data_IF_989123293820
#
_entry.id   IF_989123293820
#
_cell.length_a   1.000
_cell.length_b   1.000
_cell.length_c   1.000
_cell.angle_alpha   90.00
_cell.angle_beta   90.00
_cell.angle_gamma   90.00
#
_symmetry.space_group_name_H-M   'P 1'
#
loop_
_entity.id
_entity.type
_entity.pdbx_description
1 polymer ?
#
# COMPACT_ATOMS: atom_id res chain seq x y z
N UNK A 1 -25.33 -49.92 -42.61
CA UNK A 1 -24.77 -48.57 -42.96
C UNK A 1 -24.54 -47.98 -41.54
N UNK A 2 -23.17 -47.53 -40.88
CA UNK A 2 -21.99 -47.45 -40.75
C UNK A 2 -20.97 -47.90 -40.16
N UNK A 3 -19.84 -48.53 -40.49
CA UNK A 3 -19.13 -48.89 -39.46
C UNK A 3 -18.30 -47.78 -39.10
N UNK A 4 -17.20 -47.62 -38.00
CA UNK A 4 -16.10 -46.93 -37.99
C UNK A 4 -15.33 -46.98 -36.59
N UNK A 5 -14.62 -47.82 -36.98
CA UNK A 5 -13.27 -47.78 -35.42
C UNK A 5 -12.56 -47.01 -35.16
N UNK A 6 -12.09 -46.58 -34.29
CA UNK A 6 -10.72 -46.39 -33.86
C UNK A 6 -10.74 -46.53 -32.19
N UNK A 7 -9.97 -47.57 -31.93
CA UNK A 7 -8.55 -47.73 -30.81
C UNK A 7 -7.96 -47.52 -29.93
N UNK A 8 -8.19 -48.83 -29.08
CA UNK A 8 -7.66 -48.82 -27.99
C UNK A 8 -6.08 -48.96 -28.13
N UNK A 9 -5.55 -47.86 -27.56
CA UNK A 9 -3.76 -48.17 -27.93
C UNK A 9 -3.52 -48.80 -25.84
N UNK A 10 -2.82 -49.65 -26.65
CA UNK A 10 -1.93 -50.60 -25.35
C UNK A 10 -0.97 -51.55 -26.07
N UNK A 11 0.36 -51.50 -25.49
CA UNK A 11 1.81 -51.95 -25.68
C UNK A 11 2.69 -51.12 -25.79
N UNK A 12 3.64 -51.27 -25.60
CA UNK A 12 4.74 -52.39 -25.14
C UNK A 12 5.55 -51.49 -23.99
N UNK A 13 5.93 -52.57 -23.19
CA UNK A 13 6.90 -52.55 -22.00
C UNK A 13 8.26 -53.33 -22.41
N UNK A 14 9.63 -52.79 -22.62
CA UNK A 14 10.64 -54.08 -22.17
C UNK A 14 12.05 -53.40 -22.90
N UNK A 15 13.29 -53.45 -22.69
CA UNK A 15 14.20 -53.21 -21.70
C UNK A 15 15.12 -52.66 -22.13
N UNK A 16 16.31 -52.05 -21.03
CA UNK A 16 17.68 -51.80 -21.60
C UNK A 16 18.29 -50.45 -21.06
N UNK A 17 18.73 -50.89 -20.02
CA UNK A 17 20.40 -51.05 -19.71
C UNK A 17 21.24 -49.34 -19.77
N UNK A 18 21.80 -49.02 -18.63
CA UNK A 18 22.77 -48.20 -17.70
C UNK A 18 23.46 -47.26 -18.93
N UNK A 19 23.18 -46.35 -18.67
CA UNK A 19 24.62 -44.92 -19.01
C UNK A 19 24.18 -44.02 -18.12
N UNK A 20 24.61 -43.88 -17.43
CA UNK A 20 25.30 -42.61 -16.37
C UNK A 20 26.16 -41.45 -16.67
N UNK A 21 25.45 -40.55 -17.82
CA UNK A 21 26.28 -39.33 -18.21
C UNK A 21 25.53 -38.48 -16.89
N UNK A 22 26.95 -37.90 -15.94
CA UNK A 22 27.07 -37.15 -15.13
C UNK A 22 28.08 -36.00 -15.83
N UNK A 23 26.73 -35.28 -16.21
CA UNK A 23 26.83 -33.75 -16.62
C UNK A 23 25.78 -32.82 -16.83
N UNK A 24 25.86 -31.79 -16.33
CA UNK A 24 26.66 -30.78 -16.10
C UNK A 24 26.52 -29.64 -15.24
N UNK A 25 26.91 -29.18 -14.58
CA UNK A 25 27.05 -27.53 -13.62
C UNK A 25 25.76 -27.91 -13.05
N UNK A 26 25.69 -28.00 -12.04
CA UNK A 26 24.27 -27.17 -11.30
C UNK A 26 24.65 -25.99 -10.62
N UNK A 27 25.36 -25.00 -11.03
CA UNK A 27 25.56 -24.04 -10.66
C UNK A 27 24.15 -23.21 -10.72
N UNK A 28 23.60 -23.51 -9.82
CA UNK A 28 22.33 -22.17 -9.21
C UNK A 28 22.70 -21.18 -9.45
N UNK A 29 21.76 -20.40 -10.73
CA UNK A 29 22.19 -19.13 -11.07
C UNK A 29 21.71 -18.81 -10.03
N UNK A 30 22.60 -17.98 -9.22
CA UNK A 30 22.24 -16.77 -8.19
C UNK A 30 21.75 -15.75 -8.77
N UNK A 31 20.47 -15.54 -9.25
CA UNK A 31 19.40 -14.94 -9.29
C UNK A 31 19.71 -13.30 -8.42
N UNK A 32 20.84 -12.48 -8.96
CA UNK A 32 21.00 -11.37 -7.88
C UNK A 32 19.56 -10.52 -7.44
N UNK A 33 19.18 -11.25 -6.67
CA UNK A 33 17.59 -10.77 -5.68
C UNK A 33 17.94 -9.09 -6.04
N UNK A 34 16.87 -9.19 -7.23
CA UNK A 34 17.00 -7.17 -7.21
C UNK A 34 16.54 -6.83 -5.57
N UNK A 35 16.60 -5.60 -5.03
CA UNK A 35 16.63 -5.26 -3.59
C UNK A 35 14.80 -4.81 -4.01
N UNK A 36 13.67 -5.43 -4.12
CA UNK A 36 12.48 -4.70 -4.68
C UNK A 36 12.13 -3.19 -3.64
N UNK A 37 12.86 -3.49 -2.17
CA UNK A 37 12.39 -2.71 -1.74
C UNK A 37 13.23 -1.04 -1.69
N UNK A 38 14.54 -1.18 -2.34
CA UNK A 38 15.06 -0.53 -2.81
C UNK A 38 14.63 0.37 -3.89
N UNK A 39 14.19 -0.14 -4.69
CA UNK A 39 13.39 0.65 -5.94
C UNK A 39 12.06 1.54 -5.42
N UNK A 40 11.56 1.09 -4.26
CA UNK A 40 10.62 1.87 -3.78
C UNK A 40 10.76 3.14 -3.32
N UNK A 41 9.99 3.97 -3.80
CA UNK A 41 10.56 5.42 -3.17
C UNK A 41 9.20 6.64 -3.48
N UNK A 42 9.43 7.98 -3.38
CA UNK A 42 8.37 8.55 -3.66
C UNK A 42 8.60 9.18 -4.83
N UNK A 43 7.61 9.02 -5.23
CA UNK A 43 7.04 9.47 -6.94
C UNK A 43 7.23 10.66 -7.12
N UNK A 44 7.77 11.18 -8.19
CA UNK A 44 7.83 12.63 -8.64
C UNK A 44 6.62 13.24 -8.92
N UNK A 45 5.95 14.86 -8.73
CA UNK A 45 4.89 15.06 -8.41
C UNK A 45 4.37 14.86 -10.06
N UNK A 46 5.10 15.18 -10.93
CA UNK A 46 4.59 14.85 -12.54
C UNK A 46 4.33 13.62 -13.10
N UNK A 47 4.99 12.29 -12.56
CA UNK A 47 4.45 10.95 -12.71
C UNK A 47 3.41 10.44 -11.40
N UNK A 48 2.63 11.57 -10.64
CA UNK A 48 2.14 10.88 -9.44
C UNK A 48 0.48 10.93 -9.91
N UNK A 49 0.33 9.75 -9.69
CA UNK A 49 -1.18 9.57 -9.44
C UNK A 49 -2.00 10.42 -9.11
N UNK A 50 -3.19 11.45 -9.44
CA UNK A 50 -3.97 11.99 -9.29
C UNK A 50 -5.18 11.60 -8.45
N UNK A 51 -6.05 11.96 -7.23
CA UNK A 51 -6.76 11.75 -6.51
C UNK A 51 -7.60 12.54 -5.99
N UNK A 52 -8.98 12.67 -6.33
CA UNK A 52 -9.80 13.79 -5.93
C UNK A 52 -10.22 13.53 -4.32
N UNK A 53 -9.30 14.37 -3.37
CA UNK A 53 -9.64 14.49 -1.94
C UNK A 53 -11.03 14.54 -1.75
N UNK A 54 -11.46 15.51 -2.16
CA UNK A 54 -12.94 15.14 -1.76
C UNK A 54 -13.96 14.56 -1.89
N UNK A 55 -13.69 13.56 -3.04
CA UNK A 55 -14.23 12.27 -2.94
C UNK A 55 -14.15 11.34 -1.90
N UNK A 56 -13.10 11.51 -1.58
CA UNK A 56 -13.01 10.64 -0.02
C UNK A 56 -13.23 10.76 1.29
N UNK A 57 -13.26 12.71 1.49
CA UNK A 57 -13.97 13.20 2.30
C UNK A 57 -15.42 13.36 2.27
N UNK A 58 -15.84 13.29 1.86
CA UNK A 58 -17.72 13.06 0.78
C UNK A 58 -18.13 11.81 1.60
N UNK A 59 -16.79 10.87 1.32
CA UNK A 59 -17.55 8.99 1.38
C UNK A 59 -17.80 8.90 3.02
N UNK A 60 -18.36 8.24 3.02
CA UNK A 60 -19.34 7.26 4.35
C UNK A 60 -17.66 6.83 5.48
N UNK A 61 -17.82 7.59 6.88
CA UNK A 61 -16.47 7.92 7.11
C UNK A 61 -17.14 7.18 8.62
N UNK A 62 -16.70 6.02 9.34
CA UNK A 62 -17.00 5.52 10.64
C UNK A 62 -15.61 6.26 11.50
N UNK A 63 -15.93 6.88 12.54
CA UNK A 63 -15.11 7.27 13.79
C UNK A 63 -15.20 6.41 14.94
N UNK A 64 -14.53 5.48 15.12
CA UNK A 64 -14.21 4.52 16.38
C UNK A 64 -13.96 5.29 17.48
N UNK A 65 -14.68 5.27 18.82
CA UNK A 65 -14.34 5.92 20.16
C UNK A 65 -12.88 4.66 19.96
N UNK A 66 -11.55 5.06 20.64
CA UNK A 66 -10.57 4.58 21.17
C UNK A 66 -10.56 4.00 22.43
N UNK A 67 -10.58 2.86 22.65
CA UNK A 67 -9.84 1.49 23.90
C UNK A 67 -9.04 2.64 24.84
N UNK A 68 -8.91 2.35 26.20
CA UNK A 68 -8.17 3.10 27.24
C UNK A 68 -6.17 2.15 26.61
N UNK A 69 -6.44 1.57 25.41
CA UNK A 69 -5.15 0.81 25.24
C UNK A 69 -4.97 1.57 23.89
N UNK A 70 -5.05 1.63 22.94
CA UNK A 70 -5.48 2.13 22.13
C UNK A 70 -4.92 3.19 21.34
N UNK A 71 -4.20 3.95 20.81
CA UNK A 71 -3.71 4.86 20.45
C UNK A 71 -4.90 5.78 19.71
N UNK A 72 -5.22 6.77 19.85
CA UNK A 72 -6.57 7.93 18.83
C UNK A 72 -5.31 8.46 17.95
N UNK A 73 -5.65 7.81 16.61
CA UNK A 73 -5.04 8.54 15.45
C UNK A 73 -5.99 9.67 14.57
N UNK A 74 -7.20 9.80 15.27
CA UNK A 74 -7.89 10.66 14.06
C UNK A 74 -7.55 12.32 14.65
N UNK A 75 -7.03 13.21 13.64
CA UNK A 75 -6.73 13.99 13.53
C UNK A 75 -7.31 15.13 12.62
N UNK A 76 -8.95 14.42 12.73
CA UNK A 76 -9.52 15.75 11.50
C UNK A 76 -9.60 16.77 11.97
N UNK A 77 -9.09 17.28 13.27
CA UNK A 77 -9.24 18.17 14.27
C UNK A 77 -8.53 18.94 13.42
N UNK A 78 -7.19 19.39 13.12
CA UNK A 78 -6.29 19.83 12.36
C UNK A 78 -6.52 19.84 10.88
N UNK A 79 -6.96 18.98 10.10
CA UNK A 79 -7.61 18.88 8.82
C UNK A 79 -7.39 20.49 8.22
N UNK A 80 -6.60 20.78 7.43
CA UNK A 80 -6.70 21.90 6.45
C UNK A 80 -6.22 21.62 5.31
N UNK A 81 -6.99 21.47 4.33
CA UNK A 81 -6.67 21.47 2.58
C UNK A 81 -6.05 21.55 1.82
N UNK A 82 -5.17 23.06 2.19
CA UNK A 82 -4.05 23.24 1.73
C UNK A 82 -2.42 22.86 2.66
N UNK A 83 -2.95 22.42 3.58
CA UNK A 83 -1.72 21.58 4.57
C UNK A 83 -1.52 20.39 4.68
N UNK A 84 -2.92 19.75 4.42
CA UNK A 84 -3.02 18.14 5.23
C UNK A 84 -2.45 17.01 3.96
N UNK A 85 -1.43 16.19 4.30
CA UNK A 85 -1.13 15.42 3.63
C UNK A 85 -1.97 13.76 4.03
N UNK A 86 -2.49 12.73 3.55
CA UNK A 86 -3.18 11.72 4.14
C UNK A 86 -2.05 10.42 3.65
N UNK A 87 -2.29 9.60 4.66
CA UNK A 87 -1.69 8.50 4.96
C UNK A 87 -3.46 7.21 4.88
N UNK A 88 -3.59 6.77 4.04
CA UNK A 88 -4.08 5.86 3.44
C UNK A 88 -4.16 4.40 4.04
N UNK A 89 -4.14 3.49 4.92
CA UNK A 89 -3.99 1.91 5.68
C UNK A 89 -5.29 1.47 4.95
N UNK A 90 -4.85 0.68 3.32
CA UNK A 90 -5.59 0.09 2.70
C UNK A 90 -5.75 -1.23 3.52
N UNK A 91 -6.52 -1.83 3.87
CA UNK A 91 -6.83 -3.18 4.33
C UNK A 91 -7.84 -4.09 3.50
N UNK A 92 -7.21 -5.15 2.90
CA UNK A 92 -7.82 -6.22 2.20
C UNK A 92 -8.17 -7.66 3.19
N UNK A 93 -6.84 -8.25 3.77
CA UNK A 93 -7.05 -9.84 4.64
C UNK A 93 -5.94 -9.28 5.86
N UNK A 94 -5.04 -8.25 5.32
CA UNK A 94 -3.69 -8.33 6.16
C UNK A 94 -3.82 -7.43 7.19
N UNK A 95 -3.56 -7.62 8.90
CA UNK A 95 -3.26 -6.68 10.06
C UNK A 95 -1.81 -6.10 9.45
N UNK A 96 -1.05 -6.63 8.73
CA UNK A 96 0.44 -6.03 9.27
C UNK A 96 0.26 -4.74 8.57
N UNK A 97 0.13 -4.04 7.83
CA UNK A 97 -0.14 -2.86 7.57
C UNK A 97 -0.54 -1.67 8.27
N UNK A 98 -1.51 -1.96 9.50
CA UNK A 98 -1.97 -1.29 10.38
C UNK A 98 -0.56 -1.35 12.10
N UNK A 99 -0.11 -2.15 11.77
CA UNK A 99 0.92 -2.95 13.12
C UNK A 99 2.40 -1.66 12.94
N UNK A 100 2.52 -1.87 11.06
CA UNK A 100 2.99 -0.85 10.91
C UNK A 100 2.67 0.55 11.07
N UNK A 101 2.05 1.25 10.42
CA UNK A 101 1.52 2.39 10.35
C UNK A 101 1.25 2.72 12.03
N UNK A 102 1.15 1.58 13.59
CA UNK A 102 0.71 2.29 14.23
C UNK A 102 2.24 2.41 14.99
N UNK A 103 3.30 2.13 14.90
CA UNK A 103 4.51 2.31 15.18
C UNK A 103 5.08 3.35 14.44
N UNK A 104 5.16 4.05 13.65
CA UNK A 104 5.40 5.37 12.35
C UNK A 104 4.11 6.65 13.03
N UNK A 105 3.21 5.76 12.85
CA UNK A 105 2.24 7.37 13.24
C UNK A 105 2.34 8.53 14.41
N UNK A 106 2.83 7.93 16.00
CA UNK A 106 3.43 9.22 16.22
C UNK A 106 4.47 9.96 16.07
N UNK A 107 5.35 9.60 15.15
CA UNK A 107 6.42 10.14 14.49
C UNK A 107 6.63 10.97 13.61
N UNK A 108 5.54 10.98 12.77
CA UNK A 108 4.70 11.55 11.26
C UNK A 108 3.73 12.39 11.81
N UNK A 109 3.30 12.47 12.72
CA UNK A 109 2.13 13.32 13.49
C UNK A 109 3.08 14.38 14.22
N UNK A 110 4.35 13.80 14.73
CA UNK A 110 5.29 14.88 15.01
C UNK A 110 5.95 16.02 13.94
N UNK A 111 6.11 15.21 13.10
CA UNK A 111 6.59 15.62 11.50
C UNK A 111 5.98 16.83 10.80
N UNK A 112 4.56 16.26 10.71
CA UNK A 112 3.18 16.48 10.45
C UNK A 112 2.08 16.94 10.86
N UNK A 113 2.28 17.55 11.66
CA UNK A 113 0.74 17.47 12.69
C UNK A 113 -0.06 17.76 11.93
N UNK A 114 -0.39 18.39 10.82
CA UNK A 114 -1.68 18.37 9.90
C UNK A 114 -2.59 16.97 9.04
N UNK A 115 -1.41 15.96 9.25
CA UNK A 115 -1.52 14.68 8.78
C UNK A 115 -2.82 13.68 9.01
N UNK A 116 -3.28 13.34 8.34
CA UNK A 116 -4.71 12.52 8.12
C UNK A 116 -4.43 11.31 8.01
N UNK A 117 -4.20 10.34 9.30
CA UNK A 117 -4.33 8.57 9.11
C UNK A 117 -5.29 8.21 8.73
N UNK A 118 -5.76 7.70 7.58
CA UNK A 118 -7.34 6.99 7.64
C UNK A 118 -7.06 5.41 6.90
N UNK A 119 -8.63 4.66 7.10
CA UNK A 119 -8.22 3.42 6.89
C UNK A 119 -9.56 3.35 5.34
N UNK A 120 -9.12 2.51 4.72
CA UNK A 120 -9.91 2.07 3.83
C UNK A 120 -10.31 0.84 3.61
N UNK A 121 -11.38 0.47 4.13
CA UNK A 121 -11.96 -0.78 3.90
C UNK A 121 -13.04 -0.77 3.08
N UNK A 122 -13.78 -1.97 2.25
CA UNK A 122 -14.42 -2.59 1.77
C UNK A 122 -15.62 -2.30 2.39
N UNK A 123 -16.00 -2.46 3.70
CA UNK A 123 -17.32 -2.60 4.84
C UNK A 123 -16.57 -2.29 6.16
N UNK A 124 -16.94 -0.74 6.60
CA UNK A 124 -16.89 -0.65 8.02
C UNK A 124 -16.60 -2.02 9.18
N UNK A 125 -17.94 -2.73 9.01
CA UNK A 125 -18.47 -3.89 9.67
C UNK A 125 -17.93 -5.33 9.51
N UNK A 126 -17.21 -5.21 8.32
CA UNK A 126 -16.14 -6.52 8.35
C UNK A 126 -14.89 -6.46 8.92
N UNK A 127 -14.70 -5.14 9.00
CA UNK A 127 -13.00 -4.43 10.25
C UNK A 127 -13.18 -4.20 11.49
N UNK A 128 -14.81 -4.60 12.12
CA UNK A 128 -14.75 -4.38 13.22
C UNK A 128 -13.86 -5.11 14.44
N UNK A 129 -13.90 -6.92 14.25
CA UNK A 129 -13.18 -7.36 14.56
C UNK A 129 -11.76 -7.39 14.80
N UNK A 130 -11.44 -6.72 13.44
CA UNK A 130 -9.65 -6.80 13.85
C UNK A 130 -9.34 -4.94 14.21
N UNK A 131 -10.39 -4.29 14.38
CA UNK A 131 -10.04 -3.08 14.68
C UNK A 131 -9.84 -3.14 16.33
N UNK A 132 -11.06 -4.43 16.88
CA UNK A 132 -11.35 -4.52 18.22
C UNK A 132 -9.76 -4.99 18.84
N UNK A 133 -8.82 -5.62 18.50
CA UNK A 133 -7.62 -6.21 18.39
C UNK A 133 -6.17 -5.14 17.95
N UNK A 134 -6.45 -4.07 17.26
CA UNK A 134 -5.53 -2.78 16.48
C UNK A 134 -5.17 -2.00 18.05
N UNK A 135 -3.90 -2.30 18.00
CA UNK A 135 -3.27 -0.66 19.18
C UNK A 135 -3.73 0.74 18.40
N UNK A 136 -4.16 0.72 17.29
CA UNK A 136 -4.68 1.77 17.02
C UNK A 136 -6.04 2.04 16.29
N UNK A 137 -6.48 3.36 16.85
CA UNK A 137 -7.81 3.58 16.21
C UNK A 137 -7.89 4.35 15.36
N UNK A 138 -8.19 4.45 14.28
CA UNK A 138 -8.36 5.39 13.17
C UNK A 138 -9.80 5.71 12.13
N UNK A 139 -10.09 6.94 11.74
CA UNK A 139 -10.97 6.72 11.02
C UNK A 139 -11.23 6.21 9.59
N UNK A 140 -12.39 5.23 9.67
CA UNK A 140 -12.42 3.97 8.64
C UNK A 140 -13.25 4.79 7.58
N UNK A 141 -12.81 4.63 6.31
CA UNK A 141 -13.73 5.19 5.03
C UNK A 141 -14.14 4.25 4.05
N UNK A 142 -15.34 4.25 4.09
CA UNK A 142 -15.77 3.39 3.55
C UNK A 142 -15.87 3.12 1.88
N UNK A 143 -14.79 1.93 0.86
CA UNK A 143 -14.09 2.31 -0.11
C UNK A 143 -14.57 1.22 -1.94
N UNK A 144 -15.69 1.56 -1.06
CA UNK A 144 -16.17 0.16 -2.06
C UNK A 144 -18.09 0.82 -2.16
N UNK A 145 -18.12 1.27 -3.57
CA UNK A 145 -19.68 1.37 -3.83
C UNK A 145 -19.78 2.17 -5.44
N UNK A 146 -20.66 2.85 -5.51
CA UNK A 146 -20.73 3.85 -6.88
C UNK A 146 -21.30 5.37 -6.30
N UNK A 147 -20.32 5.81 -6.17
CA UNK A 147 -19.45 6.42 -7.28
C UNK A 147 -18.52 6.27 -6.48
N UNK A 148 -17.87 5.57 -5.51
CA UNK A 148 -16.91 5.39 -4.37
C UNK A 148 -15.86 4.17 -4.51
N UNK A 149 -14.95 3.61 -5.64
CA UNK A 149 -14.67 2.78 -5.85
C UNK A 149 -12.64 3.36 -5.49
N UNK A 150 -12.89 3.53 -4.14
CA UNK A 150 -11.24 4.45 -4.45
C UNK A 150 -10.37 3.47 -4.59
N UNK A 151 -10.55 2.27 -4.01
CA UNK A 151 -9.42 1.33 -4.81
C UNK A 151 -9.08 0.96 -6.15
N UNK A 152 -9.82 1.18 -7.07
CA UNK A 152 -9.93 1.65 -8.71
C UNK A 152 -9.10 2.53 -8.56
N UNK A 153 -9.66 4.25 -8.06
CA UNK A 153 -9.16 5.04 -8.44
C UNK A 153 -7.56 5.35 -7.85
N UNK A 154 -7.70 5.14 -6.93
CA UNK A 154 -6.18 4.88 -6.63
C UNK A 154 -5.28 3.98 -6.99
N UNK A 155 -5.81 2.62 -8.21
CA UNK A 155 -5.50 1.80 -8.68
C UNK A 155 -4.69 0.80 -7.18
N UNK A 156 -5.08 0.65 -6.52
CA UNK A 156 -4.88 -0.45 -5.09
C UNK A 156 -5.63 -1.22 -5.41
N UNK A 157 -5.49 -2.14 -6.84
CA UNK A 157 -6.64 -3.09 -7.09
C UNK A 157 -5.79 -4.38 -6.71
N UNK A 158 -6.10 -5.46 -6.19
CA UNK A 158 -5.19 -6.92 -6.26
C UNK A 158 -5.04 -7.21 -7.58
N UNK A 159 -3.57 -7.65 -7.98
CA UNK A 159 -2.92 -8.20 -9.88
C UNK A 159 -4.60 -9.25 -9.74
N UNK A 160 -4.42 -10.47 -8.52
CA UNK A 160 -4.83 -11.53 -8.93
C UNK A 160 -6.05 -11.67 -8.03
N UNK A 161 -6.83 -10.19 -7.98
CA UNK A 161 -8.19 -10.31 -6.97
C UNK A 161 -9.53 -10.20 -8.10
N UNK A 162 -8.53 -10.36 -9.15
CA UNK A 162 -10.31 -10.08 -10.13
C UNK A 162 -11.20 -9.32 -10.52
N UNK A 163 -9.88 -8.09 -10.01
CA UNK A 163 -10.48 -6.48 -9.60
C UNK A 163 -11.63 -6.17 -8.91
N UNK A 164 -11.06 -7.17 -8.09
CA UNK A 164 -12.48 -6.76 -6.98
C UNK A 164 -11.94 -6.85 -5.29
N UNK A 165 -10.28 -7.25 -5.01
CA UNK A 165 -9.90 -7.63 -3.56
C UNK A 165 -8.76 -5.87 -4.17
N UNK A 166 -9.26 -5.16 -2.38
CA UNK A 166 -7.86 -4.21 -2.95
C UNK A 166 -6.93 -5.22 -2.37
N UNK A 167 -6.22 -4.48 -2.48
CA UNK A 167 -4.40 -4.43 -2.14
C UNK A 167 -4.17 -4.40 -0.86
N UNK A 168 -3.76 -4.87 0.44
CA UNK A 168 -2.98 -4.65 1.68
C UNK A 168 -2.19 -3.75 1.34
N UNK A 169 -2.06 -2.34 1.59
CA UNK A 169 -1.02 -1.45 1.24
C UNK A 169 -0.98 0.04 2.61
N UNK A 170 -0.04 0.77 2.44
CA UNK A 170 -0.19 2.01 3.46
C UNK A 170 0.36 2.84 1.87
N UNK A 171 -0.46 3.89 1.83
CA UNK A 171 -0.26 4.87 0.63
C UNK A 171 -0.23 6.22 1.29
N UNK A 172 1.03 7.17 0.66
CA UNK A 172 0.97 8.44 1.17
C UNK A 172 0.02 9.58 -0.33
N UNK A 173 -0.70 10.09 0.27
CA UNK A 173 -1.30 11.28 -0.77
C UNK A 173 -0.79 12.37 -0.35
N UNK A 174 -0.17 13.21 -1.03
CA UNK A 174 0.08 14.59 -0.89
C UNK A 174 -1.25 15.83 -1.12
N UNK A 175 -0.49 17.12 -0.57
CA UNK A 175 -1.58 17.98 -0.30
C UNK A 175 -2.27 18.72 -1.56
N UNK A 176 -2.19 17.79 -2.65
CA UNK A 176 -2.72 17.98 -4.17
C UNK A 176 -3.79 16.89 -4.72
N UNK A 177 -4.17 15.83 -3.49
CA UNK A 177 -4.30 14.79 -3.80
C UNK A 177 -3.70 13.77 -4.52
N UNK A 178 -2.28 13.82 -5.01
CA UNK A 178 -1.65 12.91 -5.74
C UNK A 178 -1.10 11.59 -4.71
N UNK A 179 -1.31 10.54 -5.12
CA UNK A 179 -0.46 9.50 -4.88
C UNK A 179 1.14 9.27 -4.74
N UNK A 180 1.94 9.76 -4.06
CA UNK A 180 3.18 9.94 -3.79
C UNK A 180 4.13 8.50 -3.60
N UNK A 181 3.30 7.45 -2.67
CA UNK A 181 3.68 6.78 -2.28
C UNK A 181 3.15 5.32 -1.92
N UNK A 182 3.26 4.16 -2.29
CA UNK A 182 2.68 2.73 -2.00
C UNK A 182 3.82 2.06 -1.66
N UNK A 183 3.36 1.38 -0.22
CA UNK A 183 4.05 0.19 0.47
C UNK A 183 3.46 -0.61 0.29
N UNK A 184 3.56 -2.07 -0.32
CA UNK A 184 2.50 -3.07 -0.03
C UNK A 184 2.62 -3.84 0.42
N UNK A 185 1.75 -4.72 0.30
CA UNK A 185 2.12 -6.01 2.01
C UNK A 185 1.42 -7.23 1.13
N UNK A 186 2.21 -8.66 1.23
CA UNK A 186 1.87 -9.65 0.63
C UNK A 186 1.95 -9.40 -0.63
N UNK A 187 2.33 -8.46 -1.45
CA UNK A 187 2.27 -8.40 -2.70
C UNK A 187 4.27 -7.91 -2.91
N UNK A 188 4.89 -7.90 -4.22
CA UNK A 188 5.51 -6.84 -4.65
C UNK A 188 7.13 -7.24 -3.66
N UNK A 189 7.63 -5.81 -3.28
CA UNK A 189 8.60 -5.81 -2.68
C UNK A 189 7.80 -6.08 -1.04
N UNK A 190 6.78 -6.16 -0.78
CA UNK A 190 5.70 -6.53 0.55
C UNK A 190 5.79 -7.79 0.72
N UNK A 191 6.13 -8.87 0.36
CA UNK A 191 5.96 -10.24 0.05
C UNK A 191 6.35 -10.94 1.01
N UNK A 192 7.31 -10.72 1.24
CA UNK A 192 8.17 -11.05 2.98
C UNK A 192 8.16 -10.87 4.39
N UNK A 193 7.05 -9.04 4.13
CA UNK A 193 7.20 -8.59 5.78
C UNK A 193 6.73 -9.65 6.98
N UNK A 194 5.52 -10.33 6.51
CA UNK A 194 5.05 -11.47 7.66
C UNK A 194 5.92 -12.31 7.87
N UNK A 195 7.74 -12.24 7.06
CA UNK A 195 8.57 -13.96 7.01
C UNK A 195 9.19 -13.45 8.55
N UNK A 196 9.33 -14.78 9.32
CA UNK A 196 9.78 -14.96 10.66
C UNK A 196 11.32 -14.34 10.55
N UNK A 197 12.36 -14.36 9.61
CA UNK A 197 13.49 -14.25 9.69
C UNK A 197 13.77 -12.70 8.94
N UNK A 198 13.13 -12.70 7.94
CA UNK A 198 13.33 -11.42 6.98
C UNK A 198 12.09 -9.79 7.51
N UNK A 199 11.22 -10.40 7.71
CA UNK A 199 9.96 -9.68 7.84
C UNK A 199 10.18 -8.56 8.97
N UNK A 200 11.29 -8.51 9.98
CA UNK A 200 11.59 -7.17 10.94
C UNK A 200 12.24 -6.45 10.32
N UNK A 201 13.10 -6.58 9.74
CA UNK A 201 14.14 -6.05 8.52
C UNK A 201 13.31 -5.20 7.27
N UNK A 202 12.56 -6.14 7.05
CA UNK A 202 11.61 -5.22 5.79
C UNK A 202 10.51 -4.32 6.69
N UNK A 203 9.79 -4.54 7.50
CA UNK A 203 8.95 -3.28 8.48
C UNK A 203 10.26 -2.81 8.84
N UNK A 204 11.49 -2.35 9.53
CA UNK A 204 12.17 -1.19 9.72
C UNK A 204 12.45 -0.55 8.46
N UNK A 205 12.48 -1.32 7.28
CA UNK A 205 12.70 -0.40 6.28
C UNK A 205 11.47 0.03 5.81
N UNK A 206 10.75 -0.38 5.81
CA UNK A 206 9.27 0.64 5.47
C UNK A 206 8.40 1.85 6.67
N UNK A 207 8.88 1.71 8.03
CA UNK A 207 9.32 2.50 8.54
C UNK A 207 9.80 3.79 8.59
N UNK A 208 11.10 3.34 7.96
CA UNK A 208 11.99 4.77 7.60
C UNK A 208 11.42 5.17 6.34
N UNK A 209 11.15 4.53 5.16
CA UNK A 209 10.53 5.22 3.91
C UNK A 209 9.67 6.21 4.04
N UNK A 210 8.39 5.85 5.48
CA UNK A 210 7.45 6.23 5.63
C UNK A 210 7.88 7.79 6.14
N UNK A 211 8.82 7.42 7.08
CA UNK A 211 9.47 9.05 7.96
C UNK A 211 10.19 9.77 7.03
N UNK A 212 10.87 9.36 5.56
CA UNK A 212 11.66 9.79 4.86
C UNK A 212 10.61 10.72 3.94
N UNK A 213 9.27 10.05 3.70
CA UNK A 213 8.86 10.48 2.87
C UNK A 213 7.90 11.57 3.29
N UNK A 214 7.50 11.21 4.26
CA UNK A 214 6.48 12.56 4.58
C UNK A 214 7.36 14.11 5.27
N UNK A 215 8.98 13.38 5.48
CA UNK A 215 9.51 14.48 5.75
C UNK A 215 9.56 15.16 4.62
N UNK A 216 10.19 14.27 3.32
CA UNK A 216 10.52 14.93 1.86
C UNK A 216 9.06 15.93 1.27
N UNK A 217 7.67 15.52 1.55
CA UNK A 217 6.72 16.00 1.29
C UNK A 217 6.32 17.30 2.17
N UNK A 218 6.80 17.21 3.33
CA UNK A 218 6.85 18.66 3.96
C UNK A 218 7.65 19.90 3.43
N UNK A 219 8.85 19.08 3.19
CA UNK A 219 10.19 19.88 2.44
C UNK A 219 9.69 20.50 1.47
N UNK A 220 9.29 19.77 0.58
CA UNK A 220 8.45 20.06 -1.09
C UNK A 220 7.69 21.33 -0.53
N UNK A 221 6.52 21.13 -0.19
CA UNK A 221 5.01 22.09 0.88
C UNK A 221 5.84 23.12 1.21
N UNK A 222 6.87 23.55 1.84
CA UNK A 222 7.19 24.73 2.53
C UNK A 222 7.90 25.20 1.15
N UNK A 223 8.70 24.91 -0.13
CA UNK A 223 9.35 25.44 -1.02
C UNK A 223 8.48 25.50 -2.09
N UNK A 224 7.49 24.86 -2.85
CA UNK A 224 5.80 25.39 -2.99
C UNK A 224 5.46 27.03 -2.41
N UNK A 225 5.20 26.95 -1.47
CA UNK A 225 4.57 28.73 -0.77
C UNK A 225 5.66 29.47 -0.71
N UNK A 226 7.06 29.53 -1.39
CA UNK A 226 7.63 30.43 -1.27
C UNK A 226 7.86 30.47 -2.72
N UNK A 227 7.99 30.08 -3.77
CA UNK A 227 7.85 30.25 -5.00
C UNK A 227 6.54 31.16 -5.53
N UNK A 228 5.31 30.63 -4.72
CA UNK A 228 4.05 31.58 -5.11
C UNK A 228 4.50 32.71 -4.76
N UNK A 229 4.80 33.00 -3.58
CA UNK A 229 5.18 34.12 -2.76
C UNK A 229 6.47 34.95 -3.97
N UNK A 230 7.01 34.74 -4.31
CA UNK A 230 8.20 35.42 -5.45
C UNK A 230 7.45 35.66 -6.74
N UNK A 231 6.47 35.15 -7.10
CA UNK A 231 5.96 35.31 -8.55
C UNK A 231 4.70 35.82 -8.83
N UNK A 232 4.01 36.19 -7.16
CA UNK A 232 3.42 37.49 -6.84
C UNK A 232 3.75 38.29 -6.86
N UNK A 233 4.82 38.82 -6.28
CA UNK A 233 5.68 40.00 -5.92
C UNK A 233 5.86 40.34 -7.28
N UNK A 234 6.50 39.88 -8.14
CA UNK A 234 7.07 39.78 -9.36
C UNK A 234 5.67 40.22 -10.24
N UNK A 235 4.77 40.63 -9.67
CA UNK A 235 3.57 40.80 -10.37
C UNK A 235 3.08 42.11 -9.98
N UNK A 236 3.60 43.00 -8.99
CA UNK A 236 3.53 43.84 -8.12
C UNK A 236 4.86 45.25 -8.19
N UNK A 237 5.97 44.47 -8.90
CA UNK A 237 7.16 45.49 -8.85
C UNK A 237 7.66 45.13 -10.05
#
# INVERSE_FOLDING_TARGET
>A
MESSRKRSLTYSSSPGDECYAADDNDQTKRVKDKDDIADMGLIAPEEAWNFLIEELLDSPTTIPTPNTTQFDGNNFKNYDPAKSLFILCVLGDLTLPLAVLHNALPSLLQTSPNLQALILARSPTALSSMMASSPLSLPIVEAQGNPANHFLKLGLLHPLGGGQRPLDAIVILDTAGRRRLIIPFGWGAGKHVGDLIIGTTIQQRFLALLQDSVTKLESEKATSKKKDFYEVAKTYF
#
